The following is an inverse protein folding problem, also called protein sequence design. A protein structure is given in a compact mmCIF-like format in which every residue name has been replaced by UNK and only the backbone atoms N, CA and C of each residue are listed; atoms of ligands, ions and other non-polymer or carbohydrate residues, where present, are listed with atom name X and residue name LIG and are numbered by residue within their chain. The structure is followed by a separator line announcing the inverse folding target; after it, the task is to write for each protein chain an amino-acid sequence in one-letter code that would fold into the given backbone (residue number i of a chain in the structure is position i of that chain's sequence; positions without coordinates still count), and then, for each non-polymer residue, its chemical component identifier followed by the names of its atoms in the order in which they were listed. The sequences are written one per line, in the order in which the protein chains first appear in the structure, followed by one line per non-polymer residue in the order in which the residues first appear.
data_IF_521368929471
#
_entry.id   IF_521368929471
#
_cell.length_a   1.000
_cell.length_b   1.000
_cell.length_c   1.000
_cell.angle_alpha   90.00
_cell.angle_beta   90.00
_cell.angle_gamma   90.00
#
_symmetry.space_group_name_H-M   'P 1'
#
loop_
_entity.id
_entity.type
_entity.pdbx_description
1 polymer ?
#
# COMPACT_ATOMS: atom_id res chain seq x y z
N UNK A 1 0.57 -27.17 -10.99
CA UNK A 1 1.05 -26.47 -10.00
C UNK A 1 -0.29 -25.43 -10.08
N UNK A 2 -1.58 -25.56 -9.37
CA UNK A 2 -2.28 -24.48 -9.16
C UNK A 2 -2.46 -22.72 -8.68
N UNK A 3 -2.32 -21.91 -9.16
CA UNK A 3 -1.97 -20.66 -9.10
C UNK A 3 -3.39 -19.54 -9.34
N UNK A 4 -3.59 -18.73 -8.14
CA UNK A 4 -4.41 -17.63 -8.30
C UNK A 4 -3.75 -16.39 -8.04
N UNK A 5 -4.29 -14.82 -8.90
CA UNK A 5 -3.90 -13.86 -8.05
C UNK A 5 -5.41 -13.37 -8.02
N UNK A 6 -5.49 -12.94 -6.38
CA UNK A 6 -6.43 -12.45 -5.94
C UNK A 6 -5.84 -10.55 -5.49
N UNK A 7 -6.73 -9.83 -5.38
CA UNK A 7 -6.50 -8.15 -4.80
C UNK A 7 -7.35 -8.37 -4.06
N UNK A 8 -6.87 -7.19 -2.72
CA UNK A 8 -6.95 -7.46 -1.47
C UNK A 8 -7.08 -5.60 -1.24
N UNK A 9 -7.95 -5.19 0.01
CA UNK A 9 -7.74 -4.04 0.18
C UNK A 9 -7.57 -3.51 1.79
N UNK A 10 -6.86 -3.73 2.20
CA UNK A 10 -5.84 -3.45 3.65
C UNK A 10 -6.86 -2.81 4.32
N UNK A 11 -6.75 -2.66 5.82
CA UNK A 11 -7.54 -2.00 6.63
C UNK A 11 -7.12 -0.47 7.33
N UNK A 12 -6.05 -1.73 7.73
CA UNK A 12 -5.38 -1.02 9.06
C UNK A 12 -3.77 -1.28 8.70
N UNK A 13 -2.76 -0.43 9.12
CA UNK A 13 -1.14 -1.00 9.11
C UNK A 13 -0.96 -1.44 10.16
N UNK A 14 -0.35 -2.73 10.20
CA UNK A 14 0.16 -3.36 11.63
C UNK A 14 1.30 -4.99 11.14
N UNK A 15 2.71 -5.29 11.44
CA UNK A 15 3.05 -4.51 12.29
C UNK A 15 4.01 -3.66 11.42
N UNK A 16 4.85 -2.53 12.34
CA UNK A 16 5.66 -1.70 11.70
C UNK A 16 7.18 -2.95 11.72
N UNK A 17 7.58 -3.40 11.00
CA UNK A 17 9.10 -4.06 10.96
C UNK A 17 10.47 -3.81 10.49
N UNK A 18 11.22 -4.55 10.78
CA UNK A 18 12.72 -3.74 10.23
C UNK A 18 13.01 -4.46 9.33
N UNK A 19 12.95 -3.91 8.02
CA UNK A 19 13.33 -3.93 6.65
C UNK A 19 14.44 -4.80 6.79
N UNK A 20 15.84 -5.08 7.25
CA UNK A 20 16.88 -5.31 6.65
C UNK A 20 17.03 -6.95 7.51
N UNK A 21 15.76 -7.48 8.59
CA UNK A 21 15.49 -8.34 9.28
C UNK A 21 14.59 -9.19 8.24
N UNK A 22 13.42 -8.76 8.13
CA UNK A 22 12.57 -9.26 7.27
C UNK A 22 13.03 -9.60 5.53
N UNK A 23 14.21 -9.24 5.31
CA UNK A 23 15.26 -9.60 3.98
C UNK A 23 15.66 -10.43 4.38
N UNK A 24 15.86 -10.93 5.51
CA UNK A 24 16.82 -12.41 6.02
C UNK A 24 15.89 -13.51 6.54
N UNK A 25 14.65 -13.05 6.33
CA UNK A 25 13.35 -13.93 6.76
C UNK A 25 13.05 -13.56 7.94
N UNK A 26 13.73 -12.80 8.96
CA UNK A 26 13.18 -12.60 10.56
C UNK A 26 12.50 -11.49 10.44
N UNK A 27 10.76 -12.07 10.94
CA UNK A 27 9.67 -11.05 11.57
C UNK A 27 9.84 -10.31 12.92
N UNK A 28 10.53 -9.15 12.82
CA UNK A 28 10.87 -8.87 14.27
C UNK A 28 9.65 -7.30 14.03
N UNK A 29 8.60 -7.48 14.27
CA UNK A 29 7.99 -5.75 14.93
C UNK A 29 8.37 -5.11 15.97
N UNK A 30 8.29 -3.36 15.74
CA UNK A 30 8.76 -2.49 16.73
C UNK A 30 7.88 -1.55 17.02
N UNK A 31 7.74 -1.05 18.43
CA UNK A 31 6.30 -0.10 18.61
C UNK A 31 6.58 1.32 18.00
N UNK A 32 8.26 1.49 17.29
CA UNK A 32 8.64 2.95 16.65
C UNK A 32 9.95 2.84 16.01
N UNK A 33 9.85 3.99 15.08
CA UNK A 33 11.04 4.13 14.93
C UNK A 33 11.52 5.22 14.06
N UNK A 34 12.45 5.40 12.97
CA UNK A 34 12.73 6.49 12.12
C UNK A 34 13.14 6.18 10.45
N UNK A 35 14.00 4.75 10.27
CA UNK A 35 14.27 4.55 9.16
C UNK A 35 14.41 3.17 8.95
N UNK A 36 14.42 2.62 7.87
CA UNK A 36 14.39 0.97 7.13
C UNK A 36 13.59 -0.13 7.79
N UNK A 37 12.54 0.93 7.98
CA UNK A 37 11.04 0.22 9.06
C UNK A 37 10.17 -0.12 7.32
N UNK A 38 9.08 -1.14 7.60
CA UNK A 38 7.99 -1.38 6.74
C UNK A 38 6.94 -1.55 7.61
N UNK A 39 5.75 -0.87 7.33
CA UNK A 39 4.65 -1.86 7.64
C UNK A 39 3.83 -2.48 7.01
N UNK A 40 3.49 -3.43 7.72
CA UNK A 40 2.74 -4.38 7.29
C UNK A 40 1.03 -4.21 7.44
N UNK A 41 0.35 -4.91 6.92
CA UNK A 41 -1.12 -4.71 6.95
C UNK A 41 -1.95 -5.63 7.57
N UNK A 42 -2.75 -5.86 8.01
CA UNK A 42 -4.00 -6.59 9.00
C UNK A 42 -3.94 -7.65 8.00
N UNK A 43 -3.94 -7.91 6.41
CA UNK A 43 -4.08 -8.59 5.68
C UNK A 43 -2.85 -9.35 5.29
N UNK A 44 -1.55 -8.62 5.77
CA UNK A 44 -0.36 -9.98 5.80
C UNK A 44 -0.57 -10.40 7.42
N UNK A 45 -1.13 -9.99 8.69
CA UNK A 45 -0.73 -10.46 9.34
C UNK A 45 -1.95 -11.62 9.45
N UNK A 46 -3.18 -11.68 9.18
CA UNK A 46 -3.87 -12.68 8.97
C UNK A 46 -3.37 -13.64 8.24
N UNK A 47 -2.72 -13.13 6.90
CA UNK A 47 -2.35 -14.18 5.97
C UNK A 47 -1.11 -15.31 6.74
N UNK A 48 -0.18 -14.70 7.39
CA UNK A 48 0.79 -15.00 7.97
C UNK A 48 0.39 -15.74 8.85
N UNK A 49 -0.59 -15.48 10.06
CA UNK A 49 -1.27 -16.32 11.03
C UNK A 49 -1.69 -17.66 10.79
N UNK A 50 -2.15 -17.45 9.46
CA UNK A 50 -3.03 -18.80 8.53
C UNK A 50 -1.95 -19.75 8.14
N UNK A 51 -0.61 -19.06 7.78
CA UNK A 51 0.30 -19.96 7.01
C UNK A 51 0.98 -20.70 8.29
N UNK A 52 1.20 -20.33 9.49
CA UNK A 52 1.85 -20.55 10.20
C UNK A 52 0.88 -21.39 11.60
N UNK A 53 -0.33 -21.59 11.37
CA UNK A 53 -1.15 -22.57 11.70
C UNK A 53 -1.57 -23.49 11.10
N UNK A 54 -1.16 -23.49 9.42
CA UNK A 54 -0.82 -24.70 8.76
C UNK A 54 0.40 -25.42 8.99
N UNK A 55 1.51 -24.38 9.04
CA UNK A 55 3.06 -25.08 9.46
C UNK A 55 3.91 -23.88 10.04
N UNK A 56 4.24 -24.61 11.08
CA UNK A 56 5.04 -23.96 12.14
C UNK A 56 6.51 -23.31 11.65
N UNK A 57 6.52 -24.54 10.29
CA UNK A 57 8.07 -23.64 9.82
C UNK A 57 7.82 -22.93 8.93
N UNK A 58 7.04 -22.37 8.61
CA UNK A 58 6.53 -21.40 7.51
C UNK A 58 7.26 -20.14 7.45
N UNK A 59 7.81 -20.09 6.08
CA UNK A 59 9.00 -18.91 5.81
C UNK A 59 8.25 -17.94 5.07
N UNK A 60 8.56 -16.31 5.78
CA UNK A 60 8.94 -15.15 5.15
C UNK A 60 9.89 -14.55 4.86
N UNK A 61 9.89 -13.85 3.98
CA UNK A 61 11.29 -12.76 3.27
C UNK A 61 10.39 -11.74 2.44
N UNK A 62 10.91 -10.51 2.94
CA UNK A 62 10.88 -9.37 2.05
C UNK A 62 11.52 -9.29 0.60
N UNK A 63 10.97 -9.42 -0.15
CA UNK A 63 11.83 -9.58 -1.34
C UNK A 63 11.88 -7.96 -2.10
N UNK A 64 11.26 -7.42 -1.88
CA UNK A 64 11.25 -5.83 -2.64
C UNK A 64 10.15 -4.90 -1.64
N UNK A 65 11.15 -3.26 -1.49
CA UNK A 65 10.26 -2.77 -0.52
C UNK A 65 10.90 -1.36 -1.54
N UNK A 66 10.07 -0.76 -1.99
CA UNK A 66 9.80 0.91 -2.55
C UNK A 66 10.03 2.00 -1.51
N UNK A 67 10.88 3.03 -2.22
CA UNK A 67 10.92 3.96 -1.18
C UNK A 67 9.35 4.50 -0.31
N UNK A 68 8.32 3.99 -0.43
CA UNK A 68 7.08 3.78 -0.12
C UNK A 68 7.13 2.89 1.67
N UNK A 69 6.49 3.06 2.37
CA UNK A 69 6.68 2.22 3.67
C UNK A 69 5.82 1.07 3.64
N UNK A 70 4.49 0.88 2.78
CA UNK A 70 3.71 0.20 1.71
C UNK A 70 3.82 -0.05 0.64
N UNK A 71 5.04 -0.11 0.23
CA UNK A 71 5.46 -0.45 -1.45
C UNK A 71 6.03 -1.18 -0.88
N UNK A 72 5.74 -2.75 -1.26
CA UNK A 72 6.74 -3.68 -0.83
C UNK A 72 5.98 -5.15 -1.51
N UNK A 73 6.88 -6.07 -1.46
CA UNK A 73 7.01 -7.60 -2.10
C UNK A 73 7.50 -8.44 -0.74
N UNK A 74 6.42 -9.40 -0.11
CA UNK A 74 6.96 -10.15 0.55
C UNK A 74 6.52 -11.73 0.02
N UNK A 75 7.77 -12.91 -0.16
CA UNK A 75 7.70 -14.19 -0.48
C UNK A 75 7.76 -15.04 0.61
N UNK A 76 6.15 -16.35 0.52
CA UNK A 76 5.36 -16.57 1.53
C UNK A 76 6.37 -18.19 0.92
N UNK A 77 6.79 -19.21 1.76
CA UNK A 77 6.86 -21.05 1.66
C UNK A 77 6.39 -21.52 3.01
N UNK A 78 5.07 -22.49 2.78
CA UNK A 78 4.40 -23.60 3.90
C UNK A 78 3.67 -24.01 3.80
N UNK A 79 3.87 -25.68 4.07
CA UNK A 79 2.60 -26.75 3.94
C UNK A 79 2.69 -26.95 2.35
N UNK A 80 3.75 -26.59 1.74
CA UNK A 80 3.47 -26.86 -0.46
C UNK A 80 3.03 -25.81 -0.97
N UNK A 81 2.79 -24.22 -0.34
CA UNK A 81 2.32 -23.35 -1.02
C UNK A 81 3.42 -22.56 -1.48
N UNK A 82 3.70 -21.66 -2.37
CA UNK A 82 4.41 -20.32 -2.46
C UNK A 82 3.61 -19.42 -3.09
N UNK A 83 3.56 -18.61 -2.33
CA UNK A 83 3.11 -16.98 -2.23
C UNK A 83 3.77 -16.03 -2.38
N UNK A 84 3.15 -14.98 -2.85
CA UNK A 84 3.37 -13.54 -3.37
C UNK A 84 2.63 -12.97 -2.53
N UNK A 85 2.92 -11.49 -1.69
CA UNK A 85 1.78 -10.55 -1.36
C UNK A 85 2.61 -9.14 -1.59
N UNK A 86 1.96 -8.61 -2.40
CA UNK A 86 2.74 -7.37 -3.08
C UNK A 86 1.27 -6.36 -2.32
N UNK A 87 2.03 -5.14 -2.02
CA UNK A 87 1.27 -3.86 -1.34
C UNK A 87 1.89 -2.60 -2.35
N UNK A 88 0.72 -2.13 -3.24
CA UNK A 88 0.71 -1.47 -3.56
C UNK A 88 -0.42 -0.11 -3.84
N UNK A 89 0.26 1.06 -3.86
CA UNK A 89 -0.19 2.34 -3.51
C UNK A 89 -1.38 2.84 -5.13
N UNK A 90 -2.33 3.57 -5.29
CA UNK A 90 -3.48 3.63 -6.24
C UNK A 90 -3.87 4.89 -6.00
N UNK A 91 -3.64 5.73 -4.78
CA UNK A 91 -3.97 7.14 -4.71
C UNK A 91 -3.28 7.71 -3.36
N UNK A 92 -3.60 9.35 -3.94
CA UNK A 92 -3.23 10.50 -2.98
C UNK A 92 -1.72 9.62 -1.80
N UNK A 93 -1.59 10.47 -0.72
CA UNK A 93 0.05 9.96 -0.02
C UNK A 93 -0.38 8.80 0.41
N UNK A 94 0.51 7.70 1.05
CA UNK A 94 0.52 6.84 1.39
C UNK A 94 1.25 6.93 2.70
N UNK A 95 0.44 5.68 3.67
CA UNK A 95 0.10 5.74 5.37
C UNK A 95 -0.95 5.48 5.42
N UNK A 96 -2.24 5.58 4.37
CA UNK A 96 -3.63 5.00 4.52
C UNK A 96 -4.12 3.97 3.67
N UNK A 97 -4.55 2.75 4.72
CA UNK A 97 -4.67 1.71 3.89
C UNK A 97 -5.79 1.23 2.63
N UNK A 98 -6.61 2.43 2.88
CA UNK A 98 -8.01 2.46 1.66
C UNK A 98 -7.14 3.25 0.19
N UNK A 99 -6.00 3.78 0.46
CA UNK A 99 -5.19 4.87 -0.58
C UNK A 99 -4.26 3.44 -1.39
N UNK A 100 -4.29 1.93 -0.74
CA UNK A 100 -3.40 1.23 -1.01
C UNK A 100 -4.07 0.07 -1.25
N UNK A 101 -3.91 -1.34 -2.44
CA UNK A 101 -4.20 -2.74 -2.61
C UNK A 101 -3.04 -3.58 -2.34
N UNK A 102 -3.80 -4.56 -2.41
CA UNK A 102 -2.75 -5.75 -1.83
C UNK A 102 -3.42 -6.93 -3.25
N UNK A 103 -1.82 -7.23 -3.63
CA UNK A 103 -1.55 -8.25 -4.77
C UNK A 103 -1.41 -9.71 -3.82
N UNK A 104 -2.53 -10.93 -3.70
CA UNK A 104 -1.64 -12.37 -3.26
C UNK A 104 -1.61 -12.81 -4.48
N UNK A 105 -0.61 -13.48 -4.76
CA UNK A 105 -0.15 -14.06 -5.74
C UNK A 105 0.14 -15.56 -5.04
N UNK A 106 -0.46 -16.70 -5.06
CA UNK A 106 -0.11 -17.85 -4.41
C UNK A 106 -0.70 -19.41 -5.36
N UNK A 107 0.02 -20.12 -5.18
CA UNK A 107 0.08 -21.44 -5.65
C UNK A 107 0.42 -22.46 -5.09
N UNK A 108 -0.39 -23.88 -5.13
CA UNK A 108 -0.02 -25.27 -4.61
C UNK A 108 -0.41 -26.21 -5.55
N UNK A 109 0.15 -27.39 -5.15
CA UNK A 109 0.18 -28.72 -6.12
C UNK A 109 -1.54 -29.07 -6.09
N UNK A 110 -2.35 -28.97 -5.08
CA UNK A 110 -3.32 -29.14 -5.02
C UNK A 110 -4.58 -28.13 -4.57
N UNK A 111 -5.50 -27.79 -5.44
CA UNK A 111 -6.42 -26.85 -5.84
C UNK A 111 -7.78 -27.00 -4.55
N UNK A 112 -7.83 -28.20 -3.84
CA UNK A 112 -8.72 -28.46 -2.26
C UNK A 112 -8.29 -27.76 -1.23
N UNK A 113 -6.47 -28.05 -0.90
CA UNK A 113 -6.02 -27.13 -0.18
C UNK A 113 -5.61 -25.42 -0.47
N UNK A 114 -5.65 -25.22 -1.42
CA UNK A 114 -5.68 -23.56 -1.92
C UNK A 114 -6.66 -23.25 -1.56
N UNK A 115 -8.12 -23.85 -1.69
CA UNK A 115 -9.52 -23.10 -1.70
C UNK A 115 -9.86 -23.11 0.36
N UNK A 116 -9.31 -24.10 0.93
CA UNK A 116 -9.37 -24.76 2.11
C UNK A 116 -8.89 -23.10 2.75
N UNK A 117 -7.12 -22.96 2.40
CA UNK A 117 -6.77 -21.71 2.61
C UNK A 117 -7.27 -20.25 2.25
N UNK A 118 -7.60 -20.17 1.48
CA UNK A 118 -8.52 -18.75 1.08
C UNK A 118 -9.90 -18.93 2.16
N UNK A 119 -10.79 -19.97 2.07
CA UNK A 119 -11.35 -19.69 2.85
C UNK A 119 -11.30 -19.32 4.59
N UNK A 120 -10.43 -19.94 5.01
CA UNK A 120 -9.58 -19.57 6.32
C UNK A 120 -9.39 -18.03 6.17
N UNK A 121 -8.60 -18.11 5.49
CA UNK A 121 -7.90 -16.62 5.35
C UNK A 121 -9.24 -15.89 5.25
N UNK A 122 -10.62 -15.68 4.46
CA UNK A 122 -11.53 -14.55 4.34
C UNK A 122 -12.41 -14.64 5.70
N UNK A 123 -12.03 -15.97 6.14
CA UNK A 123 -13.17 -16.38 7.93
C UNK A 123 -12.70 -14.70 8.59
N UNK A 124 -10.70 -14.81 8.41
CA UNK A 124 -10.14 -14.00 9.87
C UNK A 124 -10.79 -12.34 9.54
N UNK A 125 -11.40 -11.91 8.76
CA UNK A 125 -11.54 -10.77 8.20
C UNK A 125 -13.16 -10.28 8.31
N UNK A 126 -13.96 -9.02 9.49
CA UNK A 126 -14.66 -8.73 9.98
C UNK A 126 -15.58 -8.23 8.37
N UNK A 127 -14.70 -7.46 7.76
CA UNK A 127 -15.44 -7.03 6.32
C UNK A 127 -14.14 -7.60 5.24
N UNK A 128 -14.85 -8.18 4.11
CA UNK A 128 -14.53 -8.85 3.11
C UNK A 128 -13.03 -8.06 2.56
N UNK A 129 -12.45 -8.99 2.18
CA UNK A 129 -10.98 -8.66 1.95
C UNK A 129 -11.04 -7.36 0.00
N UNK A 130 -11.90 -8.52 -1.10
CA UNK A 130 -12.62 -7.93 -1.86
C UNK A 130 -13.45 -6.44 -2.14
N UNK A 131 -13.69 -6.36 -0.65
CA UNK A 131 -14.94 -5.00 -0.41
C UNK A 131 -13.34 -3.55 -0.60
N UNK A 132 -13.40 -3.46 -2.13
CA UNK A 132 -12.57 -1.91 -2.16
C UNK A 132 -13.58 -0.97 -2.01
N UNK A 133 -12.60 0.39 -1.65
CA UNK A 133 -13.25 1.31 -1.22
C UNK A 133 -13.16 2.36 -2.71
N UNK A 134 -11.86 2.07 -3.50
CA UNK A 134 -12.64 3.35 -4.57
C UNK A 134 -12.13 2.29 -5.74
N UNK A 135 -13.10 1.89 -6.19
CA UNK A 135 -13.19 1.19 -7.65
C UNK A 135 -12.16 1.18 -8.42
N UNK A 136 -12.85 2.88 -9.59
CA UNK A 136 -11.78 2.85 -10.46
C UNK A 136 -10.80 3.60 -10.69
N UNK A 137 -10.24 4.01 -9.47
CA UNK A 137 -8.50 4.59 -9.26
C UNK A 137 -7.79 2.69 -9.16
N UNK A 138 -8.04 1.76 -8.62
CA UNK A 138 -7.85 0.66 -8.65
C UNK A 138 -7.70 0.16 -9.90
N UNK A 139 -9.33 -0.35 -10.27
CA UNK A 139 -8.69 -0.34 -11.80
C UNK A 139 -7.90 0.24 -12.79
N UNK A 140 -8.19 1.59 -13.05
CA UNK A 140 -6.72 2.31 -13.35
C UNK A 140 -5.41 1.73 -13.33
N UNK A 141 -5.37 1.65 -12.00
CA UNK A 141 -3.47 1.30 -11.86
C UNK A 141 -3.23 -0.76 -11.81
N UNK A 142 -4.40 -1.30 -11.52
CA UNK A 142 -3.92 -2.37 -11.53
C UNK A 142 -4.63 -3.83 -12.43
N UNK A 143 -5.11 -2.63 -13.62
CA UNK A 143 -6.16 -3.54 -14.65
C UNK A 143 -7.02 -4.37 -14.70
N UNK A 144 -7.50 -4.92 -13.21
CA UNK A 144 -8.34 -5.42 -12.72
C UNK A 144 -9.87 -4.63 -12.51
N UNK A 145 -10.78 -4.96 -13.60
CA UNK A 145 -12.46 -4.78 -12.72
C UNK A 145 -12.76 -5.08 -11.60
N UNK A 146 -14.22 -4.12 -11.09
CA UNK A 146 -14.61 -4.99 -9.85
C UNK A 146 -15.11 -6.67 -10.36
N UNK A 147 -15.89 -6.89 -11.65
CA UNK A 147 -16.03 -8.40 -11.89
C UNK A 147 -15.18 -9.59 -11.98
N UNK A 148 -13.47 -8.63 -11.76
CA UNK A 148 -12.88 -9.85 -12.46
C UNK A 148 -11.86 -10.18 -10.80
N UNK A 149 -12.60 -9.11 -9.63
CA UNK A 149 -11.73 -9.20 -8.43
C UNK A 149 -12.55 -9.98 -7.59
N UNK A 150 -14.08 -9.98 -8.28
CA UNK A 150 -15.05 -10.58 -7.65
C UNK A 150 -14.77 -12.46 -8.11
N UNK A 151 -14.93 -12.26 -9.04
CA UNK A 151 -14.98 -13.90 -9.61
C UNK A 151 -13.50 -14.47 -9.36
N UNK A 152 -12.26 -13.90 -9.25
CA UNK A 152 -11.49 -14.42 -8.33
C UNK A 152 -11.19 -15.17 -7.56
N UNK A 153 -11.62 -14.55 -6.51
CA UNK A 153 -12.19 -14.29 -5.16
C UNK A 153 -13.06 -15.96 -5.15
N UNK A 154 -14.53 -15.51 -5.65
CA UNK A 154 -15.61 -16.53 -5.80
C UNK A 154 -14.89 -17.81 -6.05
N UNK A 155 -14.18 -17.98 -7.34
CA UNK A 155 -13.91 -19.35 -7.92
C UNK A 155 -12.60 -19.67 -6.97
N UNK A 156 -11.88 -19.20 -6.64
CA UNK A 156 -10.76 -19.27 -5.56
C UNK A 156 -11.19 -20.39 -4.29
N UNK A 157 -12.15 -19.67 -3.64
CA UNK A 157 -13.26 -20.05 -2.65
C UNK A 157 -14.06 -21.11 -3.05
N UNK A 158 -14.28 -21.60 -4.05
CA UNK A 158 -15.53 -22.40 -4.79
C UNK A 158 -16.67 -22.19 -3.86
N UNK A 159 -17.18 -20.39 -3.82
CA UNK A 159 -18.44 -20.04 -3.24
C UNK A 159 -18.62 -18.92 -3.91
N UNK A 160 -20.09 -18.30 -4.41
CA UNK A 160 -20.30 -17.56 -4.85
C UNK A 160 -20.26 -16.16 -3.82
N UNK A 161 -20.10 -15.37 -4.58
CA UNK A 161 -19.57 -13.82 -3.95
C UNK A 161 -20.30 -12.76 -4.96
N UNK A 162 -21.54 -12.33 -4.41
CA UNK A 162 -22.32 -10.77 -5.41
C UNK A 162 -21.33 -9.74 -5.04
N UNK A 163 -21.62 -8.85 -5.90
CA UNK A 163 -21.43 -7.23 -5.72
C UNK A 163 -21.77 -6.59 -4.45
N UNK A 164 -23.00 -6.97 -4.01
CA UNK A 164 -23.64 -6.56 -2.78
C UNK A 164 -22.61 -7.07 -1.66
N UNK A 165 -21.80 -8.06 -1.52
CA UNK A 165 -20.65 -8.51 -0.95
C UNK A 165 -19.59 -7.57 -0.82
N UNK A 166 -19.37 -6.38 -1.61
CA UNK A 166 -18.56 -5.55 -1.53
C UNK A 166 -18.98 -4.31 -1.07
N UNK A 167 -20.01 -4.22 -0.34
CA UNK A 167 -20.90 -3.04 0.07
C UNK A 167 -20.58 -3.13 1.67
N UNK A 168 -19.54 -1.67 1.79
CA UNK A 168 -18.97 -1.68 2.87
C UNK A 168 -17.51 -0.62 2.99
N UNK A 169 -17.08 -0.64 1.56
CA UNK A 169 -16.04 0.48 1.52
C UNK A 169 -17.02 2.06 2.12
N UNK A 170 -15.69 2.70 2.85
CA UNK A 170 -15.66 3.45 4.32
C UNK A 170 -16.89 5.29 3.58
N UNK A 171 -18.06 4.93 2.84
CA UNK A 171 -19.15 6.28 3.00
C UNK A 171 -18.75 7.04 3.82
N UNK A 172 -18.17 7.49 4.19
CA UNK A 172 -18.17 9.06 4.55
C UNK A 172 -19.23 9.99 3.83
N UNK A 173 -20.32 10.72 4.59
CA UNK A 173 -21.43 11.31 3.54
C UNK A 173 -20.41 12.69 3.40
N UNK A 174 -20.22 12.42 1.75
CA UNK A 174 -19.62 13.45 1.24
C UNK A 174 -20.52 14.81 0.87
N UNK A 175 -20.21 15.98 2.26
CA UNK A 175 -20.65 17.04 2.32
C UNK A 175 -19.93 17.88 1.07
N UNK A 176 -21.20 18.28 0.10
CA UNK A 176 -20.24 20.23 -0.64
C UNK A 176 -19.23 20.23 -1.19
N UNK A 177 -19.25 19.69 -2.53
CA UNK A 177 -17.78 20.68 -3.22
C UNK A 177 -17.85 20.48 -4.37
N UNK A 178 -19.00 21.61 -5.43
CA UNK A 178 -18.47 21.60 -6.65
C UNK A 178 -18.20 20.96 -7.94
N UNK A 179 -18.39 20.33 -9.19
CA UNK A 179 -18.74 20.13 -9.99
C UNK A 179 -17.01 21.21 -10.88
N UNK A 180 -16.37 20.67 -11.82
CA UNK A 180 -15.18 21.22 -12.68
C UNK A 180 -15.19 20.35 -13.49
N UNK A 181 -15.11 20.50 -15.35
CA UNK A 181 -15.05 20.28 -16.13
C UNK A 181 -13.89 18.69 -16.39
N UNK A 182 -14.66 17.83 -17.06
CA UNK A 182 -13.79 17.13 -17.65
C UNK A 182 -13.46 17.22 -18.95
N UNK A 183 -12.27 17.86 -19.32
CA UNK A 183 -11.16 17.35 -20.98
C UNK A 183 -10.08 18.18 -20.38
N UNK A 184 -9.40 16.85 -20.62
CA UNK A 184 -7.44 16.39 -20.52
C UNK A 184 -7.05 15.35 -20.62
N UNK A 185 -6.14 15.50 -21.98
CA UNK A 185 -5.75 14.14 -22.37
C UNK A 185 -4.89 13.30 -21.29
N UNK A 186 -5.13 12.38 -21.07
CA UNK A 186 -4.39 11.21 -20.29
C UNK A 186 -3.06 11.29 -20.56
N UNK A 187 -2.15 12.01 -19.27
CA UNK A 187 -0.97 11.80 -19.75
C UNK A 187 -0.39 10.86 -18.70
N UNK A 188 0.35 10.08 -18.84
CA UNK A 188 1.36 9.28 -17.99
C UNK A 188 1.66 9.67 -16.72
N UNK A 189 1.34 10.27 -16.08
CA UNK A 189 1.82 10.56 -14.28
C UNK A 189 1.14 11.21 -13.51
N UNK A 190 -0.76 11.93 -13.86
CA UNK A 190 -0.78 12.31 -12.92
C UNK A 190 -1.89 12.13 -11.78
N UNK A 191 -0.99 11.00 -11.00
CA UNK A 191 -1.57 10.22 -9.95
C UNK A 191 -0.73 10.80 -8.91
N UNK A 192 0.36 11.07 -9.06
CA UNK A 192 1.51 11.95 -8.35
C UNK A 192 1.78 13.40 -8.08
N UNK A 193 1.13 14.34 -9.03
CA UNK A 193 1.30 15.82 -8.60
C UNK A 193 0.31 16.25 -7.57
N UNK A 194 0.60 16.86 -6.89
CA UNK A 194 0.19 17.77 -5.44
C UNK A 194 0.28 19.59 -5.90
N UNK A 195 -0.95 20.21 -5.67
CA UNK A 195 -0.95 21.36 -5.83
C UNK A 195 -0.62 21.82 -4.51
N UNK A 196 0.05 23.03 -3.65
CA UNK A 196 0.30 23.58 -2.72
C UNK A 196 0.18 25.11 -3.35
N UNK A 197 -0.63 25.55 -1.88
CA UNK A 197 -0.76 27.19 -2.10
C UNK A 197 0.18 27.48 -1.40
N UNK A 198 0.86 28.90 -1.86
CA UNK A 198 2.19 29.02 -0.41
C UNK A 198 1.22 30.47 0.02
N UNK A 199 2.03 31.06 0.64
CA UNK A 199 1.72 32.61 1.69
C UNK A 199 1.28 33.78 1.01
N UNK A 200 1.38 33.40 -0.19
CA UNK A 200 1.18 34.25 -1.28
C UNK A 200 -0.25 33.92 -2.23
N UNK A 201 -0.43 32.80 -1.92
CA UNK A 201 -1.74 32.49 -2.56
C UNK A 201 -1.77 31.62 -4.09
N UNK A 202 -0.43 31.69 -4.25
CA UNK A 202 -0.08 31.27 -5.69
C UNK A 202 0.24 29.72 -5.17
N UNK A 203 -0.15 29.23 -6.74
CA UNK A 203 -0.41 27.25 -6.64
C UNK A 203 1.00 27.23 -7.22
N UNK A 204 1.49 25.84 -6.42
CA UNK A 204 2.60 25.12 -7.34
C UNK A 204 2.31 23.66 -7.52
N UNK A 205 3.06 23.12 -8.42
CA UNK A 205 2.61 21.54 -8.80
C UNK A 205 3.68 20.92 -8.25
N UNK A 206 4.16 20.09 -7.31
CA UNK A 206 4.62 19.14 -6.73
C UNK A 206 4.89 17.67 -6.81
N UNK A 207 6.14 17.01 -7.87
CA UNK A 207 5.53 15.61 -7.96
C UNK A 207 6.03 15.04 -6.35
N UNK A 208 5.22 13.93 -6.22
CA UNK A 208 5.36 13.23 -4.63
C UNK A 208 6.19 11.47 -4.74
N UNK A 209 7.21 11.65 -4.43
CA UNK A 209 8.16 10.41 -4.24
C UNK A 209 7.92 9.27 -2.97
N UNK A 210 7.29 9.73 -2.22
CA UNK A 210 7.08 8.56 -1.37
C UNK A 210 6.72 9.36 0.24
N UNK A 211 6.81 8.86 1.03
CA UNK A 211 6.83 9.57 2.17
C UNK A 211 7.35 8.62 3.68
N UNK A 212 8.43 9.08 4.17
CA UNK A 212 8.76 8.78 5.31
C UNK A 212 7.69 8.37 6.82
N UNK A 213 8.01 7.75 7.66
CA UNK A 213 7.60 7.86 8.79
C UNK A 213 8.33 8.27 9.83
N UNK A 214 8.67 8.68 10.76
CA UNK A 214 9.65 9.13 11.73
C UNK A 214 8.52 9.11 13.20
N UNK A 215 8.93 8.13 14.06
CA UNK A 215 8.06 8.21 15.23
C UNK A 215 7.04 8.68 15.06
N UNK A 216 6.09 8.03 13.93
CA UNK A 216 5.04 7.98 14.43
C UNK A 216 3.76 9.62 13.28
N UNK A 217 5.00 10.46 12.71
CA UNK A 217 5.22 11.61 12.30
C UNK A 217 5.50 11.04 10.70
N UNK A 218 4.52 11.52 9.61
CA UNK A 218 4.46 10.90 8.11
C UNK A 218 5.51 12.65 7.33
N UNK A 219 5.92 11.96 6.39
CA UNK A 219 6.94 13.31 6.20
C UNK A 219 6.74 13.04 4.22
N UNK A 220 6.50 14.10 3.80
CA UNK A 220 6.48 13.62 2.43
C UNK A 220 7.63 14.41 1.37
N UNK A 221 7.84 13.48 0.76
CA UNK A 221 9.70 13.56 -0.15
C UNK A 221 8.79 14.18 -1.51
N UNK A 222 8.84 15.12 -2.00
CA UNK A 222 8.78 15.85 -2.97
C UNK A 222 9.47 16.91 -4.06
N UNK A 223 9.34 16.65 -5.38
CA UNK A 223 9.84 17.76 -6.04
C UNK A 223 9.24 18.72 -7.14
N UNK A 224 9.59 20.05 -7.05
CA UNK A 224 8.88 20.28 -7.85
C UNK A 224 8.33 19.70 -9.52
N UNK A 225 6.98 19.83 -10.16
CA UNK A 225 6.66 18.85 -11.51
C UNK A 225 7.46 19.62 -12.72
N UNK A 226 7.70 20.74 -12.79
CA UNK A 226 7.85 22.02 -13.33
C UNK A 226 9.25 22.52 -13.01
N UNK A 227 10.29 21.59 -13.58
CA UNK A 227 11.94 21.70 -13.23
C UNK A 227 13.08 20.86 -13.93
N UNK A 228 13.74 20.84 -14.20
CA UNK A 228 14.81 20.48 -15.44
C UNK A 228 15.75 19.38 -14.91
N UNK A 229 16.21 18.38 -15.52
CA UNK A 229 16.29 16.92 -14.89
C UNK A 229 17.62 16.55 -14.65
N UNK A 230 18.36 17.98 -13.76
CA UNK A 230 19.62 17.67 -13.35
C UNK A 230 19.88 18.15 -11.84
N UNK A 231 19.08 18.38 -10.79
CA UNK A 231 19.04 18.27 -9.31
C UNK A 231 17.68 17.86 -8.87
N UNK A 232 17.90 16.48 -7.67
CA UNK A 232 16.87 16.59 -6.60
C UNK A 232 16.95 17.78 -5.87
N UNK A 233 16.52 19.06 -6.18
CA UNK A 233 15.58 19.59 -4.81
C UNK A 233 14.67 18.93 -4.91
N UNK A 234 14.86 17.55 -3.67
CA UNK A 234 13.39 17.42 -3.15
C UNK A 234 13.21 18.34 -1.86
N UNK A 235 11.80 18.40 -1.36
CA UNK A 235 11.53 19.70 -0.65
C UNK A 235 10.83 18.39 0.51
N UNK A 236 10.74 18.54 1.86
CA UNK A 236 10.30 17.76 2.80
C UNK A 236 9.25 18.11 3.53
N UNK A 237 8.73 17.65 3.81
CA UNK A 237 7.18 18.28 4.26
C UNK A 237 6.17 17.34 5.41
N UNK A 238 6.45 18.00 6.32
CA UNK A 238 5.44 17.41 7.31
C UNK A 238 4.11 17.28 7.18
N UNK A 239 3.43 15.86 7.06
CA UNK A 239 1.84 15.55 6.57
C UNK A 239 1.04 15.70 7.85
N UNK A 240 0.75 16.71 7.79
CA UNK A 240 -0.62 17.31 8.93
C UNK A 240 -1.87 16.50 9.07
N UNK A 241 -2.42 15.80 10.13
CA UNK A 241 -3.46 15.13 10.66
C UNK A 241 -4.17 15.23 9.80
N UNK A 242 -4.91 16.43 10.05
CA UNK A 242 -6.15 17.06 8.90
C UNK A 242 -6.33 17.34 7.66
N UNK A 243 -4.65 16.62 7.44
CA UNK A 243 -5.01 17.09 6.02
C UNK A 243 -3.84 18.24 5.39
N UNK A 244 -3.30 18.58 4.44
CA UNK A 244 -2.42 19.81 4.42
C UNK A 244 -0.39 19.33 4.57
N UNK A 245 0.43 20.19 4.39
CA UNK A 245 1.52 20.35 5.08
C UNK A 245 2.39 21.56 5.73
N UNK A 246 3.49 20.67 6.21
CA UNK A 246 3.85 21.82 7.60
C UNK A 246 5.57 21.78 7.02
N UNK A 247 6.09 23.10 7.34
CA UNK A 247 7.17 23.27 6.72
C UNK A 247 8.26 22.28 8.14
N UNK A 248 9.06 21.45 7.74
CA UNK A 248 9.76 21.04 8.55
C UNK A 248 10.95 22.11 9.38
N UNK A 249 10.38 22.39 10.23
CA UNK A 249 11.98 23.43 11.17
C UNK A 249 12.79 23.03 11.71
N UNK A 250 12.67 21.72 12.12
CA UNK A 250 13.90 21.19 12.81
C UNK A 250 14.92 20.44 11.64
N UNK A 251 16.25 21.93 12.13
CA UNK A 251 16.94 21.27 10.72
C UNK A 251 18.11 19.79 11.27
N UNK A 252 17.81 19.38 12.05
CA UNK A 252 18.61 17.73 12.37
C UNK A 252 17.55 17.09 11.75
N UNK A 253 16.22 17.04 12.21
CA UNK A 253 15.43 15.87 11.79
C UNK A 253 15.37 16.07 9.97
N UNK A 254 15.39 17.12 9.12
CA UNK A 254 15.18 17.91 7.87
C UNK A 254 16.28 17.20 7.38
N UNK A 255 17.61 17.49 7.65
CA UNK A 255 18.58 16.72 7.34
C UNK A 255 18.71 15.21 7.48
N UNK A 256 18.07 14.57 8.34
CA UNK A 256 18.15 13.43 8.71
C UNK A 256 17.40 12.84 7.28
N UNK A 257 16.16 13.02 7.33
CA UNK A 257 14.96 12.79 6.37
C UNK A 257 15.57 13.21 4.95
N UNK A 258 16.19 13.50 4.22
CA UNK A 258 16.52 14.40 3.36
C UNK A 258 18.00 13.14 3.02
N UNK A 259 18.77 12.63 3.98
CA UNK A 259 19.67 12.15 3.71
C UNK A 259 19.18 10.31 3.22
N UNK A 260 18.00 10.21 4.19
CA UNK A 260 17.20 8.47 4.10
C UNK A 260 16.39 8.86 2.43
N UNK A 261 15.85 10.12 2.38
CA UNK A 261 15.53 10.18 0.74
C UNK A 261 16.62 9.71 -0.27
N UNK A 262 17.45 10.91 -0.29
CA UNK A 262 18.77 10.47 -0.81
C UNK A 262 19.14 8.91 -1.40
N UNK A 263 19.22 8.30 0.27
CA UNK A 263 19.42 6.71 -0.10
C UNK A 263 18.24 5.47 -0.71
N UNK A 264 17.10 6.30 -0.32
CA UNK A 264 15.90 5.94 -1.26
C UNK A 264 15.81 5.73 -2.79
N UNK A 265 16.19 6.94 -2.96
CA UNK A 265 15.99 7.31 -4.56
C UNK A 265 17.20 7.20 -5.23
N UNK A 266 18.19 6.78 -5.28
CA UNK A 266 19.69 6.32 -5.55
C UNK A 266 19.43 4.65 -5.56
N UNK A 267 18.44 4.22 -5.27
CA UNK A 267 18.66 2.94 -5.17
C UNK A 267 17.81 2.03 -6.22
#
# INVERSE_FOLDING_TARGET
MHVVTLLAQPRKKHPLVKRKLLQKGQLEAVGRGTFGLVWLTDFFDAFWACAQEIDSDAKVKLRESGFDEMNWTAAFRFAGFKARLSAQKYKGFYGVPRNCYLQLKIGTANPNDLRMFLRLLADKFEKPPWAINNWSKLEANSGFDQEAIISGWSKAMGREISVADTAGGWSLPFMGGSKAAADAPATPDAGDIEVLTDSEGREHRFRVHGTLEVEGEEYAVMSPAEGGEDVLEVDILHVAKGGGYESVEDEELFNALAEAAQEHLAA
#
